data_IF_748345386998
#
_entry.id   IF_748345386998
#
_cell.length_a   1.000
_cell.length_b   1.000
_cell.length_c   1.000
_cell.angle_alpha   90.00
_cell.angle_beta   90.00
_cell.angle_gamma   90.00
#
_symmetry.space_group_name_H-M   'P 1'
#
loop_
_entity.id
_entity.type
_entity.pdbx_description
1 polymer ?
#
# COMPACT_ATOMS: atom_id res chain seq x y z
N UNK A 1 -3.99 3.58 -12.18
CA UNK A 1 -4.78 3.80 -11.73
C UNK A 1 -4.75 4.52 -9.88
N UNK A 2 -4.81 5.65 -9.11
CA UNK A 2 -4.45 5.44 -8.09
C UNK A 2 -6.63 6.66 -7.65
N UNK A 3 -6.96 5.45 -6.65
CA UNK A 3 -8.39 6.14 -6.13
C UNK A 3 -8.21 6.89 -5.11
N UNK A 4 -9.10 7.72 -4.97
CA UNK A 4 -9.22 8.06 -3.37
C UNK A 4 -10.27 7.05 -2.48
N UNK A 5 -9.70 7.63 -1.41
CA UNK A 5 -10.22 7.01 -0.16
C UNK A 5 -11.76 7.24 0.44
N UNK A 6 -12.99 5.98 -0.01
CA UNK A 6 -13.91 6.31 0.33
C UNK A 6 -13.96 5.17 1.57
N UNK A 7 -13.98 6.20 2.42
CA UNK A 7 -14.76 4.78 4.06
C UNK A 7 -16.26 4.17 3.71
N UNK A 8 -15.94 3.26 3.55
CA UNK A 8 -17.32 1.85 3.54
C UNK A 8 -17.37 0.74 4.82
N UNK A 9 -18.43 0.91 5.35
CA UNK A 9 -18.15 -0.38 6.48
C UNK A 9 -18.07 -1.71 5.69
N UNK A 10 -17.17 -2.64 5.50
CA UNK A 10 -16.84 -4.10 5.36
C UNK A 10 -17.41 -4.82 5.82
N UNK A 11 -18.44 -5.63 6.24
CA UNK A 11 -18.16 -6.82 7.18
C UNK A 11 -17.22 -7.53 7.58
N UNK A 12 -16.36 -7.13 7.47
CA UNK A 12 -15.13 -8.67 7.67
C UNK A 12 -14.12 -8.44 7.14
N UNK A 13 -12.82 -7.00 7.83
CA UNK A 13 -12.02 -6.11 7.31
C UNK A 13 -10.91 -6.92 7.69
N UNK A 14 -10.54 -8.11 8.63
CA UNK A 14 -9.25 -8.10 8.96
C UNK A 14 -8.56 -9.49 8.38
N UNK A 15 -9.18 -9.99 8.20
CA UNK A 15 -8.88 -11.77 7.39
C UNK A 15 -8.49 -12.04 6.15
N UNK A 16 -8.57 -10.89 4.92
CA UNK A 16 -8.76 -10.85 3.52
C UNK A 16 -7.21 -9.78 2.75
N UNK A 17 -6.41 -9.82 3.89
CA UNK A 17 -5.19 -9.12 3.72
C UNK A 17 -3.64 -9.81 3.76
N UNK A 18 -3.59 -10.06 2.83
CA UNK A 18 -1.98 -10.96 3.10
C UNK A 18 -1.05 -9.49 2.69
N UNK A 19 0.09 -9.61 3.49
CA UNK A 19 0.94 -8.76 3.50
C UNK A 19 2.31 -8.89 2.77
N UNK A 20 2.19 -8.45 1.30
CA UNK A 20 3.10 -8.99 0.46
C UNK A 20 4.60 -8.46 1.11
N UNK A 21 4.73 -6.92 1.30
CA UNK A 21 6.13 -6.75 1.59
C UNK A 21 6.27 -5.36 2.75
N UNK A 22 7.16 -5.42 3.60
CA UNK A 22 6.71 -4.17 4.55
C UNK A 22 8.60 -3.72 4.97
N UNK A 23 8.15 -2.60 5.08
CA UNK A 23 9.62 -1.66 4.38
C UNK A 23 9.08 -0.46 5.83
N UNK A 24 10.07 -0.61 6.58
CA UNK A 24 9.96 1.23 7.95
C UNK A 24 8.45 1.44 7.73
N UNK A 25 7.95 0.39 8.47
CA UNK A 25 6.45 0.44 8.68
C UNK A 25 5.42 1.17 7.55
N UNK A 26 5.86 0.73 6.16
CA UNK A 26 5.36 0.72 5.34
C UNK A 26 4.75 -0.59 4.75
N UNK A 27 3.57 -0.97 4.46
CA UNK A 27 2.97 -2.14 4.03
C UNK A 27 2.48 -2.02 2.68
N UNK A 28 2.67 -3.30 1.81
CA UNK A 28 2.83 -3.55 0.67
C UNK A 28 1.09 -4.70 0.95
N UNK A 29 0.19 -4.93 0.40
CA UNK A 29 -1.21 -5.78 1.42
C UNK A 29 -1.77 -6.17 -0.41
N UNK A 30 -2.25 -7.60 -0.50
CA UNK A 30 -3.08 -7.95 -1.31
C UNK A 30 -4.08 -8.28 -0.60
N UNK A 31 -5.20 -8.15 -1.84
CA UNK A 31 -6.68 -8.40 -0.97
C UNK A 31 -6.83 -10.27 -1.51
N UNK A 32 -6.81 -11.02 -0.58
CA UNK A 32 -6.80 -12.25 -1.01
C UNK A 32 -8.52 -13.17 -1.95
N UNK A 33 -9.13 -11.54 -1.93
CA UNK A 33 -10.58 -12.25 -2.76
C UNK A 33 -10.59 -11.63 -3.89
N UNK A 34 -10.35 -9.82 -4.22
CA UNK A 34 -10.57 -9.57 -4.86
C UNK A 34 -9.29 -9.02 -5.76
N UNK A 35 -7.86 -9.51 -5.40
CA UNK A 35 -6.82 -9.72 -5.72
C UNK A 35 -6.17 -8.84 -5.66
N UNK A 36 -6.83 -7.26 -5.83
CA UNK A 36 -6.07 -5.96 -5.79
C UNK A 36 -5.11 -5.62 -4.38
N UNK A 37 -4.35 -4.53 -5.07
CA UNK A 37 -3.18 -4.44 -4.09
C UNK A 37 -3.44 -3.16 -3.03
N UNK A 38 -2.80 -3.12 -1.94
CA UNK A 38 -3.09 -1.42 -1.11
C UNK A 38 -1.35 -1.29 -0.84
N UNK A 39 -0.99 0.08 -0.66
CA UNK A 39 -0.24 0.41 0.16
C UNK A 39 -0.79 1.40 1.34
N UNK A 40 -0.35 0.81 2.72
CA UNK A 40 -0.57 1.15 4.26
C UNK A 40 0.90 2.22 4.19
N UNK A 41 1.05 3.22 4.86
CA UNK A 41 2.05 3.97 5.47
C UNK A 41 2.14 3.79 6.80
N UNK A 42 2.96 3.96 7.84
CA UNK A 42 3.37 3.49 9.49
C UNK A 42 2.19 3.86 10.31
N UNK A 43 0.93 4.96 9.68
CA UNK A 43 0.33 5.51 10.67
C UNK A 43 -1.32 4.72 10.30
N UNK A 44 -0.83 3.23 9.09
CA UNK A 44 -2.18 2.85 8.72
C UNK A 44 -2.79 3.16 7.78
N UNK A 45 -2.61 4.45 7.04
CA UNK A 45 -3.04 5.63 6.55
C UNK A 45 -2.94 4.50 5.03
N UNK A 46 -4.11 4.36 4.07
CA UNK A 46 -3.98 3.87 2.58
C UNK A 46 -2.89 5.12 1.43
N UNK A 47 -1.98 5.22 1.19
CA UNK A 47 -1.78 5.92 0.31
C UNK A 47 -1.94 5.79 -0.97
N UNK A 48 -2.10 4.48 -1.38
CA UNK A 48 -2.07 3.93 -2.90
C UNK A 48 -2.82 2.50 -2.79
N UNK A 49 -3.62 1.95 -3.69
CA UNK A 49 -4.01 0.88 -4.22
C UNK A 49 -4.60 1.07 -5.66
N UNK A 50 -4.55 -0.48 -6.05
CA UNK A 50 -4.14 -0.82 -7.54
C UNK A 50 -4.35 -2.27 -7.72
N UNK A 51 -4.51 -2.60 -9.16
CA UNK A 51 -5.00 -4.27 -9.66
C UNK A 51 -3.63 -4.40 -9.89
N UNK A 52 -2.83 -3.79 -10.70
CA UNK A 52 -1.37 -4.00 -11.15
C UNK A 52 0.10 -3.99 -10.06
N UNK A 53 -0.05 -5.34 -10.00
CA UNK A 53 1.14 -5.84 -8.83
C UNK A 53 2.24 -4.71 -9.26
N UNK A 54 2.83 -4.91 -10.30
CA UNK A 54 4.21 -4.18 -10.87
C UNK A 54 3.92 -2.53 -10.75
N UNK A 55 3.12 -2.01 -10.79
CA UNK A 55 2.75 -0.85 -10.83
C UNK A 55 2.60 0.07 -9.24
N UNK A 56 2.25 -1.20 -8.39
CA UNK A 56 2.06 -0.74 -7.41
C UNK A 56 3.49 -1.41 -6.36
N UNK A 57 4.12 -2.15 -7.11
CA UNK A 57 5.43 -2.50 -6.26
C UNK A 57 6.61 -1.97 -6.16
N UNK A 58 6.13 -0.59 -7.91
CA UNK A 58 7.01 0.85 -8.41
C UNK A 58 6.69 1.52 -6.89
N UNK A 59 5.33 2.05 -7.22
CA UNK A 59 5.11 3.28 -6.04
C UNK A 59 5.25 2.63 -4.62
N UNK A 60 5.30 1.41 -4.27
CA UNK A 60 5.99 1.08 -2.59
C UNK A 60 6.99 1.45 -2.57
N UNK A 61 8.47 0.92 -3.99
CA UNK A 61 10.02 1.32 -4.07
C UNK A 61 9.46 2.54 -3.70
N UNK A 62 9.17 3.46 -4.28
CA UNK A 62 9.31 4.87 -4.58
C UNK A 62 8.69 5.58 -2.89
N UNK A 63 7.75 5.42 -2.47
CA UNK A 63 7.15 5.53 -0.81
C UNK A 63 7.79 5.15 0.33
N UNK A 64 8.96 3.70 -0.17
CA UNK A 64 10.24 3.47 1.06
C UNK A 64 11.21 3.98 0.83
N UNK A 65 11.38 4.28 -0.16
CA UNK A 65 13.03 4.91 -0.64
C UNK A 65 12.91 6.04 -0.28
N UNK A 66 11.85 7.36 -0.84
CA UNK A 66 12.40 8.06 -0.56
C UNK A 66 11.93 9.00 0.70
N UNK A 67 12.25 8.21 1.62
CA UNK A 67 12.83 8.66 2.90
C UNK A 67 14.37 8.58 2.80
N UNK A 68 15.21 8.85 1.64
CA UNK A 68 16.56 9.18 1.74
C UNK A 68 16.76 10.25 0.68
N UNK A 69 15.87 10.95 0.40
CA UNK A 69 16.21 11.81 -0.35
C UNK A 69 16.43 12.72 0.50
N UNK A 70 17.34 13.04 1.45
CA UNK A 70 17.31 14.57 2.25
C UNK A 70 19.01 14.02 2.65
N UNK A 71 20.23 14.12 1.10
CA UNK A 71 21.32 14.37 1.66
C UNK A 71 21.78 14.83 0.28
N UNK A 72 22.43 16.30 0.23
CA UNK A 72 23.31 17.04 -0.64
C UNK A 72 22.65 17.70 -1.72
N UNK A 73 22.50 18.88 -1.95
CA UNK A 73 23.11 19.90 -1.27
C UNK A 73 22.20 21.40 -0.77
#
# INVERSE_FOLDING_TARGET
MLFPNIPTKTLGGNVFWETLDYKKGWKLQRNIFSEHYRILDPKQIRQAWGYNESEIRESFRTFTEGNNYNNNW
#
